data_IF_416402921941
#
_entry.id   IF_416402921941
#
_cell.length_a   1.000
_cell.length_b   1.000
_cell.length_c   1.000
_cell.angle_alpha   90.00
_cell.angle_beta   90.00
_cell.angle_gamma   90.00
#
_symmetry.space_group_name_H-M   'P 1'
#
loop_
_entity.id
_entity.type
_entity.pdbx_description
1 polymer ?
#
# COMPACT_ATOMS: atom_id res chain seq x y z
N UNK A 1 -28.78 20.71 3.27
CA UNK A 1 -28.61 20.36 4.29
C UNK A 1 -27.02 20.15 4.69
N UNK A 2 -27.01 21.20 5.67
CA UNK A 2 -25.67 21.08 6.36
C UNK A 2 -24.94 19.83 7.08
N UNK A 3 -24.33 19.08 6.66
CA UNK A 3 -23.95 18.05 8.04
C UNK A 3 -23.13 18.11 8.65
N UNK A 4 -23.40 18.28 9.87
CA UNK A 4 -21.95 18.74 10.41
C UNK A 4 -20.90 17.73 10.72
N UNK A 5 -20.07 17.32 10.30
CA UNK A 5 -18.98 16.58 10.30
C UNK A 5 -18.02 16.58 11.50
N UNK A 6 -18.22 15.41 12.40
CA UNK A 6 -16.98 15.66 13.68
C UNK A 6 -16.16 15.72 12.73
N UNK A 7 -15.16 16.99 12.66
CA UNK A 7 -13.49 16.35 12.51
C UNK A 7 -12.70 15.50 13.26
N UNK A 8 -12.51 14.25 12.99
CA UNK A 8 -11.60 13.17 13.69
C UNK A 8 -12.12 12.36 14.92
N UNK A 9 -13.27 12.23 14.19
CA UNK A 9 -14.29 11.10 15.08
C UNK A 9 -13.73 9.51 14.74
N UNK A 10 -12.63 9.51 13.84
CA UNK A 10 -12.15 8.42 13.34
C UNK A 10 -10.15 8.54 13.23
N UNK A 11 -10.21 9.63 13.86
CA UNK A 11 -8.43 9.65 13.42
C UNK A 11 -8.30 10.03 12.26
N UNK A 12 -8.57 10.22 11.26
CA UNK A 12 -8.55 10.79 10.06
C UNK A 12 -9.85 11.10 9.45
N UNK A 13 -9.21 12.29 8.42
CA UNK A 13 -10.65 12.76 8.04
C UNK A 13 -11.29 12.05 6.47
N UNK A 14 -12.63 11.65 6.81
CA UNK A 14 -13.22 11.24 5.67
C UNK A 14 -13.37 11.75 4.38
N UNK A 15 -12.95 11.30 3.49
CA UNK A 15 -13.36 12.68 2.53
C UNK A 15 -14.63 12.56 2.10
N UNK A 16 -15.75 12.15 1.76
CA UNK A 16 -17.27 12.28 1.39
C UNK A 16 -17.99 11.77 2.98
N UNK A 17 -19.23 11.99 3.23
CA UNK A 17 -20.15 12.20 4.40
C UNK A 17 -20.68 11.44 4.06
N UNK A 18 -21.17 11.20 2.90
CA UNK A 18 -22.27 9.54 2.78
C UNK A 18 -21.63 8.19 2.88
N UNK A 19 -20.35 8.50 3.24
CA UNK A 19 -19.49 7.14 3.57
C UNK A 19 -19.30 7.08 5.07
N UNK A 20 -19.85 7.94 5.62
CA UNK A 20 -19.66 7.45 7.18
C UNK A 20 -20.44 6.16 7.75
N UNK A 21 -21.57 5.81 7.19
CA UNK A 21 -22.36 5.20 7.44
C UNK A 21 -21.36 3.31 7.26
N UNK A 22 -20.84 3.36 5.67
CA UNK A 22 -19.93 2.34 5.56
C UNK A 22 -18.63 2.34 6.57
N UNK A 23 -18.07 3.37 7.00
CA UNK A 23 -16.84 3.50 7.56
C UNK A 23 -17.49 2.58 9.13
N UNK A 24 -18.48 3.25 9.43
CA UNK A 24 -19.22 2.53 10.45
C UNK A 24 -19.23 1.27 11.01
N UNK A 25 -20.03 0.94 9.80
CA UNK A 25 -20.45 -0.51 9.34
C UNK A 25 -18.80 -1.64 9.35
N UNK A 26 -17.56 -0.95 8.93
CA UNK A 26 -16.58 -1.53 9.06
C UNK A 26 -15.89 -1.53 10.13
N UNK A 27 -16.03 -0.44 10.90
CA UNK A 27 -15.74 -0.28 12.51
C UNK A 27 -16.09 -1.48 13.26
N UNK A 28 -17.60 -1.20 13.00
CA UNK A 28 -18.26 -2.35 14.30
C UNK A 28 -17.89 -3.80 14.12
N UNK A 29 -16.96 -3.91 13.05
CA UNK A 29 -16.76 -5.11 13.04
C UNK A 29 -15.77 -5.73 13.37
N UNK A 30 -15.28 -5.08 13.98
CA UNK A 30 -13.83 -5.24 14.82
C UNK A 30 -12.54 -5.79 14.20
N UNK A 31 -12.79 -6.20 13.30
CA UNK A 31 -11.90 -6.87 12.50
C UNK A 31 -10.55 -6.50 12.10
N UNK A 32 -9.25 -7.26 12.16
CA UNK A 32 -7.65 -6.35 12.19
C UNK A 32 -7.85 -5.79 10.29
N UNK A 33 -6.96 -4.91 10.72
CA UNK A 33 -6.66 -3.79 9.50
C UNK A 33 -5.44 -4.16 8.70
N UNK A 34 -5.73 -3.73 7.18
CA UNK A 34 -4.55 -4.02 6.57
C UNK A 34 -3.37 -2.76 6.91
N UNK A 35 -3.79 -1.77 7.91
CA UNK A 35 -2.59 -0.93 8.26
C UNK A 35 -1.78 -2.37 8.85
N UNK A 36 -2.30 -2.71 9.59
CA UNK A 36 -0.92 -3.90 10.58
C UNK A 36 -0.22 -4.52 9.75
N UNK A 37 -0.10 -4.76 8.44
CA UNK A 37 0.30 -5.44 7.15
C UNK A 37 1.63 -4.27 6.52
N UNK A 38 0.94 -3.28 6.23
CA UNK A 38 1.70 -2.55 5.11
C UNK A 38 2.98 -1.60 6.08
N UNK A 39 3.71 -1.68 5.56
CA UNK A 39 5.50 -1.18 6.40
C UNK A 39 5.24 0.09 6.14
N UNK A 40 6.10 0.41 7.06
CA UNK A 40 6.64 2.02 7.26
C UNK A 40 7.09 2.27 5.93
N UNK A 41 6.78 3.79 5.53
CA UNK A 41 8.46 4.59 4.52
C UNK A 41 9.92 3.59 4.58
N UNK A 42 10.25 3.90 3.20
CA UNK A 42 11.73 3.04 3.14
C UNK A 42 11.50 1.65 3.95
N UNK A 43 10.83 0.73 3.31
CA UNK A 43 10.47 -0.64 4.19
C UNK A 43 12.21 -1.37 3.97
N UNK A 44 13.01 -1.17 3.31
CA UNK A 44 14.35 -1.71 3.49
C UNK A 44 15.39 -0.43 3.55
N UNK A 45 15.29 0.99 3.82
CA UNK A 45 15.99 1.78 3.93
C UNK A 45 16.44 2.45 3.03
N UNK A 46 15.98 2.15 2.02
CA UNK A 46 16.32 2.63 0.93
C UNK A 46 15.92 3.64 0.15
N UNK A 47 16.64 4.93 0.18
CA UNK A 47 16.47 6.57 -0.81
C UNK A 47 15.67 6.51 -2.26
N UNK A 48 15.41 7.19 -2.49
CA UNK A 48 14.57 6.79 -4.46
C UNK A 48 15.64 7.18 -5.03
N UNK A 49 17.13 7.99 -5.01
CA UNK A 49 18.10 7.89 -5.35
C UNK A 49 19.07 6.74 -5.48
N UNK A 50 18.83 5.94 -4.66
CA UNK A 50 19.98 4.66 -4.63
C UNK A 50 20.40 3.86 -5.69
N UNK A 51 21.19 3.96 -6.52
CA UNK A 51 21.43 3.34 -7.65
C UNK A 51 21.65 1.56 -7.58
N UNK A 52 21.28 0.77 -8.62
CA UNK A 52 21.56 -0.99 -8.85
C UNK A 52 23.54 -0.91 -8.49
N UNK A 53 23.44 -2.06 -8.14
CA UNK A 53 25.11 -2.45 -8.31
C UNK A 53 25.23 -3.31 -9.45
N UNK A 54 26.15 -3.52 -10.60
CA UNK A 54 26.84 -4.16 -11.78
C UNK A 54 26.17 -5.60 -11.20
N UNK A 55 26.65 -6.08 -10.27
CA UNK A 55 26.40 -7.28 -9.38
C UNK A 55 25.83 -7.45 -8.17
N UNK A 56 25.06 -8.61 -7.44
CA UNK A 56 24.38 -9.09 -6.42
C UNK A 56 23.15 -10.05 -6.30
N UNK A 57 23.48 -10.29 -5.60
CA UNK A 57 22.08 -11.68 -4.81
C UNK A 57 20.85 -11.37 -4.55
N UNK A 58 20.77 -9.68 -4.70
CA UNK A 58 19.49 -9.52 -4.79
C UNK A 58 18.88 -8.49 -5.85
N UNK A 59 17.50 -8.52 -6.02
CA UNK A 59 16.62 -7.77 -7.02
C UNK A 59 16.28 -6.68 -6.33
N UNK A 60 16.55 -4.90 -6.81
CA UNK A 60 15.97 -4.00 -6.53
C UNK A 60 15.20 -3.62 -7.66
N UNK A 61 13.54 -2.71 -7.00
CA UNK A 61 13.59 -2.57 -7.59
C UNK A 61 12.80 -0.94 -7.24
N UNK A 62 13.48 -0.16 -8.58
CA UNK A 62 13.61 0.99 -7.97
C UNK A 62 12.77 2.18 -9.50
N UNK A 63 12.87 3.34 -9.23
CA UNK A 63 12.28 4.40 -10.28
C UNK A 63 12.01 4.12 -11.31
N UNK A 64 13.38 3.42 -12.43
CA UNK A 64 14.16 3.48 -13.37
C UNK A 64 13.57 2.37 -13.86
N UNK A 65 13.34 0.96 -13.23
CA UNK A 65 13.01 -0.21 -13.17
C UNK A 65 13.57 -1.38 -12.36
N UNK A 66 14.21 -2.51 -12.90
CA UNK A 66 14.57 -3.42 -12.04
C UNK A 66 16.25 -3.31 -11.84
N UNK A 67 17.21 -3.92 -10.72
CA UNK A 67 18.69 -3.91 -10.82
C UNK A 67 19.13 -5.01 -10.15
N UNK A 68 20.61 -4.73 -9.45
CA UNK A 68 21.37 -6.11 -9.05
C UNK A 68 21.35 -5.46 -7.42
N UNK A 69 21.46 -5.60 -6.58
CA UNK A 69 21.78 -4.97 -4.96
C UNK A 69 22.23 -5.86 -4.24
N UNK A 70 23.14 -5.59 -3.36
CA UNK A 70 23.91 -6.76 -2.50
C UNK A 70 23.14 -7.20 -0.80
N UNK A 71 22.90 -7.97 -0.29
CA UNK A 71 22.39 -8.61 0.27
C UNK A 71 23.08 -7.61 1.76
N UNK A 72 23.95 -7.67 1.93
CA UNK A 72 24.93 -7.05 2.81
C UNK A 72 24.97 -5.73 3.25
N UNK A 73 24.28 -5.45 2.16
CA UNK A 73 24.45 -3.54 2.47
C UNK A 73 22.62 -3.61 2.89
N UNK A 74 21.92 -4.49 2.77
CA UNK A 74 20.81 -4.16 3.56
C UNK A 74 20.24 -4.22 4.96
N UNK A 75 20.52 -3.42 6.04
CA UNK A 75 20.30 -3.55 7.50
C UNK A 75 18.89 -2.86 8.18
N UNK A 76 17.62 -2.76 7.28
CA UNK A 76 16.43 -1.99 7.91
C UNK A 76 15.61 -3.78 6.63
N UNK A 77 14.41 -4.00 7.36
CA UNK A 77 13.48 -5.10 6.82
C UNK A 77 14.13 -6.13 6.26
N UNK A 78 15.17 -6.77 6.63
CA UNK A 78 15.89 -7.70 6.60
C UNK A 78 15.17 -9.28 5.96
N UNK A 79 13.77 -8.92 7.24
CA UNK A 79 13.17 -10.07 7.60
C UNK A 79 11.87 -10.86 6.48
N UNK A 80 11.75 -9.32 5.11
CA UNK A 80 11.45 -9.22 4.29
C UNK A 80 11.82 -9.84 3.32
N UNK A 81 13.33 -9.59 3.11
CA UNK A 81 13.61 -9.79 1.94
C UNK A 81 13.23 -11.40 0.82
N UNK A 82 13.45 -12.69 1.99
CA UNK A 82 12.74 -13.93 1.61
C UNK A 82 11.24 -13.96 1.41
N UNK A 83 10.57 -13.14 1.53
CA UNK A 83 9.09 -13.13 1.50
C UNK A 83 8.53 -13.51 0.42
N UNK A 84 7.25 -13.72 -0.06
CA UNK A 84 6.73 -13.23 -1.38
C UNK A 84 5.86 -11.78 -0.63
N UNK A 85 5.89 -10.72 -1.49
CA UNK A 85 5.85 -9.86 -0.94
C UNK A 85 4.66 -8.77 -2.45
N UNK A 86 3.81 -8.19 -1.43
CA UNK A 86 2.94 -6.91 -2.32
C UNK A 86 3.81 -6.07 -2.24
N UNK A 87 4.12 -5.40 -3.36
CA UNK A 87 4.62 -4.00 -3.20
C UNK A 87 3.67 -2.58 -4.06
N UNK A 88 3.77 -1.85 -3.53
CA UNK A 88 2.64 -0.76 -4.02
C UNK A 88 3.26 0.50 -4.18
N UNK A 89 2.99 1.79 -5.19
CA UNK A 89 3.41 2.86 -5.05
C UNK A 89 2.92 3.79 -3.74
N UNK A 90 4.40 4.86 -3.63
CA UNK A 90 3.72 5.60 -2.41
C UNK A 90 3.27 6.69 -3.10
N UNK A 91 3.50 7.25 -4.24
CA UNK A 91 2.54 8.09 -4.87
C UNK A 91 1.33 7.19 -5.37
N UNK A 92 0.46 8.23 -5.00
CA UNK A 92 -1.38 7.62 -5.67
C UNK A 92 -1.56 7.84 -7.25
N UNK A 93 -2.50 7.23 -7.16
CA UNK A 93 -2.86 7.76 -8.63
C UNK A 93 -3.13 9.04 -9.18
N UNK A 94 -2.77 9.25 -10.27
CA UNK A 94 -3.43 10.90 -10.53
C UNK A 94 -5.09 10.61 -10.56
N UNK A 95 -5.85 11.97 -9.99
CA UNK A 95 -7.12 11.56 -9.62
C UNK A 95 -7.70 10.88 -8.39
N UNK A 96 -6.81 10.11 -7.80
CA UNK A 96 -6.70 9.32 -6.56
C UNK A 96 -8.29 9.64 -6.05
N UNK A 97 -9.47 8.92 -5.86
CA UNK A 97 -9.99 9.59 -5.03
C UNK A 97 -11.61 10.20 -5.71
N UNK A 98 -11.50 10.12 -7.48
CA UNK A 98 -12.35 10.11 -7.78
C UNK A 98 -12.69 9.34 -8.80
N UNK A 99 -14.14 8.96 -8.86
CA UNK A 99 -14.37 7.58 -9.86
C UNK A 99 -13.97 7.65 -11.42
N UNK A 100 -13.87 7.04 -12.05
CA UNK A 100 -13.56 7.26 -13.39
C UNK A 100 -14.36 7.00 -14.26
N UNK A 101 -14.96 6.85 -15.51
CA UNK A 101 -15.78 7.17 -16.08
C UNK A 101 -16.87 5.90 -16.30
N UNK A 102 -16.29 4.13 -15.30
CA UNK A 102 -16.59 3.01 -15.42
C UNK A 102 -17.28 3.08 -13.27
N UNK A 103 -17.49 4.43 -12.81
CA UNK A 103 -17.57 4.62 -11.57
C UNK A 103 -16.20 3.27 -10.89
N UNK A 104 -14.63 3.79 -11.15
CA UNK A 104 -14.29 3.21 -10.64
C UNK A 104 -13.04 3.86 -10.09
N UNK A 105 -12.83 3.61 -9.01
CA UNK A 105 -11.51 4.10 -8.15
C UNK A 105 -9.95 3.57 -8.56
N UNK A 106 -9.58 4.92 -8.79
CA UNK A 106 -7.65 4.11 -9.16
C UNK A 106 -7.01 5.20 -8.25
N UNK A 107 -6.60 3.97 -6.76
CA UNK A 107 -6.22 5.06 -6.01
C UNK A 107 -4.38 4.48 -6.22
N UNK A 108 -4.40 3.31 -6.44
CA UNK A 108 -2.81 2.73 -6.42
C UNK A 108 -2.29 2.91 -7.86
N UNK A 109 -1.42 3.55 -8.39
CA UNK A 109 -0.81 3.34 -9.15
C UNK A 109 -0.24 2.46 -9.84
N UNK A 110 0.27 1.95 -8.77
CA UNK A 110 1.81 0.40 -9.43
C UNK A 110 1.22 -0.50 -7.94
N UNK A 111 0.72 -2.04 -8.21
CA UNK A 111 0.56 -2.66 -7.49
C UNK A 111 1.45 -3.92 -7.95
N UNK A 112 2.31 -4.29 -7.36
CA UNK A 112 3.39 -5.92 -8.18
C UNK A 112 3.39 -6.97 -7.00
N UNK A 113 3.77 -8.45 -7.77
CA UNK A 113 4.63 -8.69 -6.49
C UNK A 113 5.81 -8.85 -6.81
N UNK A 114 6.45 -9.19 -5.61
CA UNK A 114 7.80 -9.26 -5.41
C UNK A 114 8.02 -10.36 -5.22
N UNK A 115 8.78 -11.57 -5.61
CA UNK A 115 9.39 -12.64 -5.17
C UNK A 115 10.09 -12.93 -4.21
N UNK A 116 10.53 -13.51 -3.44
CA UNK A 116 11.69 -13.52 -2.40
C UNK A 116 13.09 -13.28 -3.08
N UNK A 117 14.25 -12.95 -2.20
CA UNK A 117 15.57 -11.96 -2.70
C UNK A 117 15.40 -10.75 -3.39
N UNK A 118 14.26 -10.32 -3.13
CA UNK A 118 13.70 -8.83 -3.84
C UNK A 118 13.99 -7.95 -2.68
N UNK A 119 13.86 -6.18 -3.19
CA UNK A 119 13.91 -5.38 -2.24
C UNK A 119 13.34 -4.03 -3.17
N UNK A 120 12.71 -3.26 -2.90
CA UNK A 120 12.52 -1.60 -3.16
C UNK A 120 13.06 -0.22 -2.61
N UNK A 121 13.22 0.54 -3.65
CA UNK A 121 13.61 1.79 -2.79
C UNK A 121 12.10 2.46 -2.15
N UNK A 122 12.54 3.49 -1.54
CA UNK A 122 10.99 4.12 -1.10
C UNK A 122 10.04 4.85 -2.19
N UNK A 123 10.25 4.68 -3.04
CA UNK A 123 9.53 5.17 -4.26
C UNK A 123 7.97 3.87 -3.79
N UNK A 124 8.34 3.04 -3.34
CA UNK A 124 7.24 1.94 -2.83
C UNK A 124 7.41 1.37 -1.34
N UNK A 125 6.04 1.04 -0.78
CA UNK A 125 5.78 0.11 0.29
C UNK A 125 5.70 -1.27 0.22
N UNK A 126 6.06 -1.97 0.70
CA UNK A 126 5.28 -3.28 1.01
C UNK A 126 3.82 -3.43 1.56
N UNK A 127 3.44 -3.62 0.91
CA UNK A 127 1.79 -3.67 1.62
C UNK A 127 1.26 -5.12 2.35
N UNK A 128 2.25 -5.58 1.86
CA UNK A 128 1.89 -7.29 2.71
C UNK A 128 3.07 -7.91 2.22
N UNK A 129 3.94 -9.45 3.10
CA UNK A 129 4.69 -9.98 3.01
C UNK A 129 3.87 -11.67 3.27
N UNK A 130 4.29 -12.47 2.77
CA UNK A 130 3.66 -13.94 2.36
C UNK A 130 4.80 -15.19 2.75
N UNK A 131 4.78 -15.83 3.20
CA UNK A 131 5.18 -17.46 2.91
C UNK A 131 4.78 -18.14 1.82
N UNK A 132 4.25 -17.98 1.13
CA UNK A 132 3.80 -18.51 -0.01
C UNK A 132 3.42 -17.48 -1.41
N UNK A 133 3.84 -17.82 -2.58
CA UNK A 133 3.61 -17.31 -3.73
C UNK A 133 1.40 -16.58 -3.37
N UNK A 134 0.94 -18.02 -3.61
CA UNK A 134 -0.33 -18.14 -3.33
C UNK A 134 -0.69 -17.38 -2.51
N UNK A 135 -0.69 -16.91 -1.15
CA UNK A 135 -0.85 -15.98 -0.31
C UNK A 135 -0.72 -15.14 -0.79
N UNK A 136 0.26 -14.14 -1.26
CA UNK A 136 0.59 -12.99 -2.46
C UNK A 136 -0.52 -12.73 -2.88
N UNK A 137 -0.71 -13.50 -3.89
CA UNK A 137 -1.64 -13.65 -5.06
C UNK A 137 -2.75 -13.06 -4.79
N UNK A 138 -3.55 -14.18 -3.55
CA UNK A 138 -4.80 -13.71 -2.94
C UNK A 138 -4.92 -12.20 -2.23
N UNK A 139 -3.48 -12.00 -1.98
CA UNK A 139 -3.91 -10.31 -1.31
C UNK A 139 -3.61 -9.16 -2.44
N UNK A 140 -2.75 -9.94 -3.55
CA UNK A 140 -2.60 -8.85 -4.24
C UNK A 140 -4.19 -8.56 -5.32
N UNK A 141 -4.56 -9.95 -5.35
CA UNK A 141 -5.99 -10.01 -5.88
C UNK A 141 -7.23 -8.90 -5.13
N UNK A 142 -6.99 -8.94 -3.86
CA UNK A 142 -7.70 -8.48 -2.81
C UNK A 142 -7.20 -7.02 -2.84
N UNK A 143 -6.79 -6.72 -2.32
CA UNK A 143 -6.46 -4.77 -2.68
C UNK A 143 -6.91 -4.48 -4.01
N UNK A 144 -7.05 -5.11 -5.45
CA UNK A 144 -7.61 -4.62 -6.48
C UNK A 144 -9.25 -4.51 -7.02
N UNK A 145 -9.93 -5.12 -5.64
CA UNK A 145 -11.32 -5.20 -5.64
C UNK A 145 -12.17 -3.70 -5.86
N UNK A 146 -12.82 -3.60 -6.32
CA UNK A 146 -13.85 -2.55 -6.08
C UNK A 146 -13.83 -1.66 -4.03
N UNK A 147 -13.73 -2.96 -3.94
CA UNK A 147 -14.31 -2.51 -2.48
C UNK A 147 -13.19 -1.60 -1.83
N UNK A 148 -12.02 -2.54 -1.60
CA UNK A 148 -10.23 -2.09 -1.25
C UNK A 148 -9.96 -0.32 -1.67
N UNK A 149 -10.44 -0.56 -3.46
CA UNK A 149 -9.77 0.63 -3.51
C UNK A 149 -11.29 1.92 -3.22
N UNK A 150 -12.48 1.54 -3.00
CA UNK A 150 -13.55 2.53 -2.50
C UNK A 150 -13.05 3.36 -0.86
N UNK A 151 -12.39 1.78 -0.41
CA UNK A 151 -12.05 2.57 1.18
C UNK A 151 -10.92 3.43 1.07
N UNK A 152 -9.90 2.88 0.31
CA UNK A 152 -9.06 3.68 0.44
C UNK A 152 -9.01 5.25 -0.36
N UNK A 153 -9.74 5.60 -1.46
CA UNK A 153 -9.88 6.65 -1.91
C UNK A 153 -11.00 7.55 -0.81
N UNK A 154 -11.49 7.24 0.52
CA UNK A 154 -12.14 7.81 1.39
C UNK A 154 -10.78 8.40 2.37
N UNK A 155 -9.84 8.00 2.25
CA UNK A 155 -8.56 8.50 2.86
C UNK A 155 -7.26 9.14 2.33
N UNK A 156 -7.46 9.27 0.94
CA UNK A 156 -6.89 9.94 -0.15
C UNK A 156 -6.86 11.04 -0.14
N UNK A 157 -6.48 11.88 0.57
CA UNK A 157 -6.55 13.80 0.69
C UNK A 157 -5.35 14.12 0.32
N UNK A 158 -4.51 13.28 0.56
CA UNK A 158 -2.68 13.71 -0.22
C UNK A 158 -2.46 12.85 -1.43
N UNK A 159 -1.29 13.16 -2.22
CA UNK A 159 -0.77 12.42 -2.96
C UNK A 159 0.06 10.98 -2.78
N UNK A 160 0.07 10.80 -1.54
CA UNK A 160 0.73 9.91 -0.84
C UNK A 160 0.28 8.59 -0.69
N UNK A 161 0.31 7.39 -0.50
CA UNK A 161 -0.20 6.28 -0.25
C UNK A 161 0.44 5.81 1.19
N UNK A 162 -0.21 5.66 2.27
CA UNK A 162 1.13 5.10 3.57
C UNK A 162 0.47 4.39 4.37
N UNK A 163 0.90 3.99 5.49
CA UNK A 163 0.24 2.93 6.57
C UNK A 163 -0.92 2.96 6.60
N UNK A 164 -1.23 4.64 6.86
CA UNK A 164 -2.44 5.06 7.25
C UNK A 164 -4.18 4.83 6.33
N UNK A 165 -3.60 5.16 5.29
CA UNK A 165 -4.42 5.02 4.25
C UNK A 165 -5.20 3.15 3.96
N UNK A 166 -4.37 2.63 4.76
CA UNK A 166 -5.53 1.35 5.09
C UNK A 166 -6.13 1.23 6.11
N UNK A 167 -5.94 2.25 6.98
CA UNK A 167 -6.81 1.98 8.46
C UNK A 167 -8.31 1.89 8.53
N UNK A 168 -9.29 1.64 7.53
CA UNK A 168 -10.01 1.34 7.33
C UNK A 168 -10.33 -0.16 6.39
N UNK A 169 -9.29 -0.55 6.02
CA UNK A 169 -9.10 -1.38 5.59
C UNK A 169 -9.27 -2.89 6.35
N UNK A 170 -10.21 -3.65 5.78
CA UNK A 170 -10.53 -4.88 6.76
C UNK A 170 -9.36 -6.27 6.01
N UNK A 171 -8.63 -7.06 6.92
CA UNK A 171 -7.78 -8.16 6.51
C UNK A 171 -9.11 -9.14 6.20
N UNK A 172 -8.88 -10.34 5.09
CA UNK A 172 -9.81 -11.04 4.93
C UNK A 172 -9.45 -12.39 5.34
#
# INVERSE_FOLDING_TARGET
>A
STATKHLNEHGTLIRYPMADSIVHKVLAHNEEKLSSMVSSRKPFGLATNVAPFEEGDLTLRYNKGTGKYLRSMVNIGVELIDKWKVMISYLSAEHAGQPDKNGMFRVLSTTEILPPESICTETYLIAGAFDTEAEAINYYNYLRTRFVRFLLSLIAVSQHITRASFDFVPVQ
#
